data_IF_107707877670
#
_entry.id   IF_107707877670
#
_cell.length_a   1.000
_cell.length_b   1.000
_cell.length_c   1.000
_cell.angle_alpha   90.00
_cell.angle_beta   90.00
_cell.angle_gamma   90.00
#
_symmetry.space_group_name_H-M   'P 1'
#
loop_
_entity.id
_entity.type
_entity.pdbx_description
1 polymer ?
#
# COMPACT_ATOMS: atom_id res chain seq x y z
N UNK A 1 2.47 -18.58 -16.18
CA UNK A 1 2.27 -17.77 -14.58
C UNK A 1 3.02 -18.06 -13.66
N UNK A 2 3.25 -16.62 -13.58
CA UNK A 2 4.45 -16.37 -12.28
C UNK A 2 4.10 -17.61 -10.94
N UNK A 3 5.10 -17.64 -10.40
CA UNK A 3 4.95 -18.48 -8.86
C UNK A 3 5.51 -17.74 -7.80
N UNK A 4 4.91 -17.97 -6.71
CA UNK A 4 5.39 -17.49 -5.47
C UNK A 4 5.92 -18.56 -4.40
N UNK A 5 5.78 -19.86 -4.87
CA UNK A 5 6.01 -20.83 -4.13
C UNK A 5 7.21 -20.81 -3.10
N UNK A 6 6.90 -21.20 -2.04
CA UNK A 6 8.41 -21.38 -0.81
C UNK A 6 8.40 -19.46 -0.74
N UNK A 7 7.95 -18.57 -0.74
CA UNK A 7 7.72 -17.13 -0.16
C UNK A 7 7.32 -16.92 0.77
N UNK A 8 7.61 -15.93 1.80
CA UNK A 8 6.80 -15.53 2.62
C UNK A 8 6.38 -13.84 2.24
N UNK A 9 5.21 -13.66 2.75
CA UNK A 9 4.73 -12.48 1.98
C UNK A 9 3.84 -11.52 3.17
N UNK A 10 4.32 -10.18 3.84
CA UNK A 10 3.81 -9.78 4.77
C UNK A 10 2.61 -8.53 4.38
N UNK A 11 1.38 -7.84 4.11
CA UNK A 11 0.78 -7.26 3.52
C UNK A 11 -0.20 -6.12 4.53
N UNK A 12 0.42 -5.11 4.95
CA UNK A 12 -0.15 -4.40 5.92
C UNK A 12 -1.55 -3.26 5.25
N UNK A 13 -2.38 -3.18 6.17
CA UNK A 13 -3.77 -2.77 5.89
C UNK A 13 -5.04 -3.33 4.61
N UNK A 14 -5.03 -4.70 5.67
CA UNK A 14 -5.87 -5.61 4.78
C UNK A 14 -7.15 -5.77 5.42
N UNK A 15 -7.05 -4.79 6.68
CA UNK A 15 -8.64 -4.58 7.07
C UNK A 15 -10.29 -4.79 6.36
N UNK A 16 -9.71 -4.09 5.48
CA UNK A 16 -11.45 -4.01 5.04
C UNK A 16 -11.62 -5.31 3.99
N UNK A 17 -12.58 -5.84 4.23
CA UNK A 17 -13.22 -6.83 3.26
C UNK A 17 -13.11 -6.80 1.95
N UNK A 18 -13.40 -5.60 0.97
CA UNK A 18 -13.33 -5.33 0.07
C UNK A 18 -12.19 -4.10 -0.48
N UNK A 19 -11.13 -4.14 0.39
CA UNK A 19 -9.93 -3.32 0.55
C UNK A 19 -8.83 -4.02 -0.66
N UNK A 20 -8.26 -3.40 -1.26
CA UNK A 20 -6.53 -3.37 -2.12
C UNK A 20 -6.06 -4.19 -1.06
N UNK A 21 -5.59 -4.39 0.24
CA UNK A 21 -4.71 -5.17 1.10
C UNK A 21 -5.74 -6.35 0.86
N UNK A 22 -6.66 -6.77 1.08
CA UNK A 22 -7.08 -7.74 1.37
C UNK A 22 -7.25 -8.64 -0.43
N UNK A 23 -7.09 -8.26 -1.47
CA UNK A 23 -7.47 -8.45 -2.91
C UNK A 23 -5.47 -8.61 -2.96
N UNK A 24 -4.42 -7.53 -2.38
CA UNK A 24 -3.07 -8.41 -2.90
C UNK A 24 -3.08 -9.82 -1.92
N UNK A 25 -3.72 -9.87 -1.02
CA UNK A 25 -3.18 -10.99 0.21
C UNK A 25 -3.69 -12.44 -0.44
N UNK A 26 -5.11 -12.25 -0.90
CA UNK A 26 -5.76 -13.03 -2.22
C UNK A 26 -5.02 -13.56 -2.99
N UNK A 27 -3.94 -12.38 -3.89
CA UNK A 27 -3.53 -12.87 -5.29
C UNK A 27 -2.40 -13.27 -4.91
N UNK A 28 -1.58 -13.34 -3.72
CA UNK A 28 -0.17 -13.62 -3.42
C UNK A 28 0.14 -14.84 -2.73
N UNK A 29 -1.44 -15.34 -2.19
CA UNK A 29 -1.49 -16.43 -1.96
C UNK A 29 -1.89 -17.52 -2.44
N UNK A 30 -2.59 -16.91 -3.97
CA UNK A 30 -3.39 -17.80 -4.95
C UNK A 30 -1.72 -18.18 -5.90
N UNK A 31 -0.81 -17.30 -6.02
CA UNK A 31 0.87 -17.84 -6.66
C UNK A 31 0.98 -18.42 -5.86
N UNK A 32 0.78 -18.94 -4.60
CA UNK A 32 1.90 -19.78 -3.60
C UNK A 32 2.54 -19.50 -2.99
N UNK A 33 2.57 -17.79 -2.40
CA UNK A 33 2.95 -17.65 -1.50
C UNK A 33 2.62 -18.10 0.32
N UNK A 34 3.31 -18.09 1.05
CA UNK A 34 2.41 -18.21 2.97
C UNK A 34 2.49 -16.75 3.10
N UNK A 35 1.16 -16.27 3.37
CA UNK A 35 0.97 -14.66 3.55
C UNK A 35 0.30 -14.56 5.00
N UNK A 36 1.37 -13.68 5.34
CA UNK A 36 0.49 -12.83 6.31
C UNK A 36 0.19 -11.52 6.10
N UNK A 37 -1.01 -11.00 6.79
CA UNK A 37 -1.81 -9.97 6.98
C UNK A 37 -1.82 -8.78 8.53
N UNK A 38 -1.67 -8.01 8.54
CA UNK A 38 -1.68 -6.66 9.23
C UNK A 38 -2.63 -5.47 9.36
N UNK A 39 -3.85 -5.43 10.58
CA UNK A 39 -4.67 -4.36 10.62
C UNK A 39 -4.73 -3.97 12.23
N UNK A 40 -5.00 -2.65 12.78
CA UNK A 40 -5.11 -2.18 14.10
C UNK A 40 -6.15 -3.05 14.92
N UNK A 41 -6.76 -3.66 14.48
CA UNK A 41 -7.99 -4.14 14.98
C UNK A 41 -8.71 -5.85 14.17
N UNK A 42 -8.94 -6.42 15.76
CA UNK A 42 -9.20 -7.86 15.57
C UNK A 42 -9.83 -8.53 14.45
N UNK A 43 -10.05 -7.57 13.46
CA UNK A 43 -11.17 -8.24 12.19
C UNK A 43 -10.45 -8.61 11.57
N UNK A 44 -8.64 -8.50 11.59
CA UNK A 44 -7.92 -8.79 10.89
C UNK A 44 -7.98 -10.03 10.61
N UNK A 45 -8.07 -10.97 12.17
CA UNK A 45 -8.39 -12.49 12.39
C UNK A 45 -9.82 -12.83 11.42
N UNK A 46 -11.03 -12.06 11.07
CA UNK A 46 -11.85 -12.78 10.47
C UNK A 46 -11.25 -12.78 9.03
N UNK A 47 -10.97 -11.31 8.41
CA UNK A 47 -9.92 -11.50 6.70
C UNK A 47 -9.41 -12.66 6.71
N UNK A 48 -8.67 -12.88 7.50
CA UNK A 48 -7.54 -13.86 7.75
C UNK A 48 -8.09 -15.33 7.39
N UNK A 49 -8.80 -15.47 7.97
CA UNK A 49 -9.70 -16.67 8.21
C UNK A 49 -10.27 -17.16 7.02
N UNK A 50 -11.03 -15.94 5.86
CA UNK A 50 -12.08 -15.75 4.91
C UNK A 50 -11.26 -16.34 3.83
N UNK A 51 -9.68 -16.03 4.04
CA UNK A 51 -8.54 -16.19 2.80
C UNK A 51 -7.79 -17.09 3.16
N UNK A 52 -7.68 -17.82 4.29
CA UNK A 52 -6.93 -18.69 4.71
C UNK A 52 -5.44 -18.54 4.63
N UNK A 53 -5.07 -17.39 5.33
CA UNK A 53 -3.85 -16.38 5.81
C UNK A 53 -3.54 -16.48 7.39
N UNK A 54 -2.25 -16.19 7.59
CA UNK A 54 -2.31 -15.64 9.06
C UNK A 54 -2.82 -14.51 9.36
N UNK A 55 -3.67 -13.94 10.05
CA UNK A 55 -4.24 -12.14 10.61
C UNK A 55 -3.12 -11.80 11.78
N UNK A 56 -2.29 -11.06 12.17
CA UNK A 56 -1.75 -10.35 12.85
C UNK A 56 -2.39 -8.74 13.48
N UNK A 57 -2.37 -8.41 14.36
CA UNK A 57 -2.77 -6.70 14.94
C UNK A 57 -1.57 -6.18 15.48
N UNK A 58 -1.40 -4.76 14.75
CA UNK A 58 -0.44 -4.11 14.57
C UNK A 58 -1.05 -2.51 14.79
N UNK A 59 -0.28 -1.73 14.75
CA UNK A 59 -0.26 0.00 14.93
C UNK A 59 0.81 0.16 14.46
N UNK A 60 0.87 -0.19 13.12
CA UNK A 60 2.37 0.34 12.25
C UNK A 60 2.87 1.99 12.65
N UNK A 61 1.88 2.51 13.02
CA UNK A 61 2.14 3.87 13.72
C UNK A 61 3.52 4.11 14.62
N UNK A 62 3.52 2.54 15.77
CA UNK A 62 4.29 2.49 16.71
C UNK A 62 4.96 1.23 16.89
N UNK A 63 6.72 1.61 16.43
CA UNK A 63 8.00 1.02 16.36
C UNK A 63 7.60 -0.03 16.95
N UNK A 64 7.53 -0.06 18.25
CA UNK A 64 7.47 -1.70 18.85
C UNK A 64 6.68 -2.53 18.99
N UNK A 65 5.17 -2.26 17.94
CA UNK A 65 4.60 -3.02 17.53
C UNK A 65 4.68 -3.51 16.50
N UNK A 66 5.60 -2.62 15.29
CA UNK A 66 6.16 -3.15 14.29
C UNK A 66 7.28 -4.02 14.41
N UNK A 67 8.18 -4.27 15.74
CA UNK A 67 9.26 -5.05 15.77
C UNK A 67 8.71 -6.76 16.57
N UNK A 68 7.61 -6.41 17.62
CA UNK A 68 6.72 -7.30 17.59
C UNK A 68 5.85 -8.15 16.62
N UNK A 69 5.44 -7.73 15.71
CA UNK A 69 4.71 -8.01 14.61
C UNK A 69 6.13 -8.76 13.55
N UNK A 70 6.89 -8.04 13.32
CA UNK A 70 7.86 -8.79 12.09
C UNK A 70 8.31 -10.21 13.12
N UNK A 71 8.80 -10.23 14.38
CA UNK A 71 9.01 -11.33 15.25
C UNK A 71 8.20 -12.18 15.04
N UNK A 72 6.73 -12.18 15.19
CA UNK A 72 6.13 -13.32 14.86
C UNK A 72 5.93 -13.32 13.59
N UNK A 73 6.35 -12.89 12.35
CA UNK A 73 6.28 -13.04 11.01
C UNK A 73 7.13 -14.19 10.83
N UNK A 74 8.33 -13.65 11.10
CA UNK A 74 10.16 -14.71 11.27
C UNK A 74 10.91 -13.46 9.84
N UNK A 75 10.47 -15.06 8.78
CA UNK A 75 11.48 -14.91 7.35
C UNK A 75 10.53 -13.96 6.63
N UNK A 76 10.50 -12.93 5.98
CA UNK A 76 10.17 -11.83 5.50
C UNK A 76 10.60 -12.03 3.60
N UNK A 77 9.95 -12.78 2.46
CA UNK A 77 10.60 -12.54 0.93
C UNK A 77 10.15 -10.96 0.76
N UNK A 78 8.21 -11.03 0.62
CA UNK A 78 7.54 -9.98 0.37
C UNK A 78 7.19 -9.62 1.30
N UNK A 79 7.55 -7.79 1.23
CA UNK A 79 6.59 -6.54 2.00
C UNK A 79 5.77 -5.80 1.45
N UNK A 80 4.34 -6.15 1.37
CA UNK A 80 3.21 -4.78 0.89
C UNK A 80 3.14 -3.38 1.71
N UNK A 81 3.87 -2.80 1.77
CA UNK A 81 3.22 -1.07 2.78
C UNK A 81 2.18 -1.05 1.42
N UNK A 82 0.66 -1.25 2.36
CA UNK A 82 -0.85 -0.51 1.92
C UNK A 82 -1.19 -0.31 2.41
N UNK A 83 -1.17 0.04 4.05
CA UNK A 83 -1.54 0.56 5.33
C UNK A 83 -1.66 2.04 4.77
N UNK A 84 -2.90 2.82 5.35
CA UNK A 84 -2.80 4.17 4.79
C UNK A 84 -4.12 4.72 5.06
N UNK A 85 -4.47 5.61 4.50
CA UNK A 85 -5.66 6.54 4.09
C UNK A 85 -6.28 7.09 5.65
N UNK A 86 -7.47 5.84 5.91
CA UNK A 86 -7.84 6.00 7.24
C UNK A 86 -7.99 4.71 7.58
N UNK A 87 -8.11 4.67 9.06
CA UNK A 87 -8.45 3.18 9.83
C UNK A 87 -9.76 3.87 10.91
N UNK A 88 -10.49 2.47 10.85
CA UNK A 88 -11.53 2.49 12.41
C UNK A 88 -10.75 3.24 13.49
N UNK A 89 -9.94 3.23 13.99
CA UNK A 89 -9.64 3.48 15.14
C UNK A 89 -9.08 5.18 14.88
N UNK A 90 -8.51 5.47 13.68
CA UNK A 90 -7.87 7.39 13.56
C UNK A 90 -8.97 7.46 11.87
N UNK A 91 -9.91 7.88 11.68
CA UNK A 91 -10.83 7.96 11.10
C UNK A 91 -10.01 9.67 10.29
N UNK A 92 -10.41 10.44 9.28
CA UNK A 92 -10.30 10.81 8.33
C UNK A 92 -10.93 12.11 9.30
N UNK A 93 -9.86 13.22 9.71
CA UNK A 93 -10.53 14.19 10.65
C UNK A 93 -11.14 15.32 9.35
N UNK A 94 -12.26 16.58 9.65
CA UNK A 94 -12.39 17.71 9.20
C UNK A 94 -11.51 18.36 8.90
N UNK A 95 -10.03 18.61 9.53
CA UNK A 95 -8.59 19.37 9.77
C UNK A 95 -8.10 19.18 8.81
N UNK A 96 -8.05 17.40 8.21
CA UNK A 96 -7.30 16.85 7.31
C UNK A 96 -7.25 16.94 5.96
N UNK A 97 -9.13 17.18 5.74
CA UNK A 97 -9.70 17.25 4.22
C UNK A 97 -9.68 18.85 3.93
N UNK A 98 -8.59 19.36 4.49
CA UNK A 98 -9.35 21.53 4.36
C UNK A 98 -8.51 21.44 3.04
N UNK A 99 -8.04 22.77 2.82
CA UNK A 99 -7.03 23.84 1.94
C UNK A 99 -5.87 23.63 3.26
N UNK A 100 -4.82 24.18 3.10
CA UNK A 100 -3.56 24.53 3.80
C UNK A 100 -3.74 25.51 4.90
N UNK A 101 -4.55 26.41 5.01
CA UNK A 101 -4.49 27.14 6.01
C UNK A 101 -5.55 26.40 6.64
N UNK A 102 -6.34 25.57 6.87
CA UNK A 102 -7.26 25.06 7.48
C UNK A 102 -6.20 23.73 8.18
N UNK A 103 -5.27 23.61 7.87
CA UNK A 103 -4.83 22.64 8.35
C UNK A 103 -3.89 22.58 9.92
N UNK A 104 -4.50 22.11 10.66
CA UNK A 104 -3.32 21.86 11.89
C UNK A 104 -2.12 21.22 11.86
N UNK A 105 -1.32 21.65 12.73
CA UNK A 105 0.00 20.91 12.44
C UNK A 105 -0.24 19.79 13.05
N UNK A 106 -1.19 19.47 14.12
CA UNK A 106 -1.49 18.53 14.62
C UNK A 106 -2.65 17.18 13.63
N UNK A 107 -2.85 17.68 13.16
CA UNK A 107 -3.86 17.05 11.61
C UNK A 107 -2.37 16.98 10.22
N UNK A 108 -2.06 17.48 10.06
CA UNK A 108 -0.51 17.60 9.38
C UNK A 108 0.20 16.22 10.25
N UNK A 109 0.55 16.09 11.50
CA UNK A 109 1.38 15.03 12.06
C UNK A 109 0.60 13.74 11.94
N UNK A 110 -0.75 14.21 12.18
CA UNK A 110 -1.61 12.45 12.28
C UNK A 110 -1.52 12.01 10.95
N UNK A 111 -2.00 12.80 10.21
CA UNK A 111 -1.61 12.17 8.11
C UNK A 111 -0.42 11.76 7.74
N UNK A 112 0.62 12.43 8.52
CA UNK A 112 1.85 12.13 8.16
C UNK A 112 2.43 10.81 8.69
N UNK A 113 1.81 10.54 10.21
CA UNK A 113 2.21 9.29 10.88
C UNK A 113 1.22 8.44 10.21
N UNK A 114 -0.16 8.36 9.64
CA UNK A 114 -0.73 7.33 8.86
C UNK A 114 -0.45 6.70 7.58
N UNK A 115 -0.11 7.84 7.10
CA UNK A 115 0.05 7.93 5.38
C UNK A 115 1.35 7.27 5.15
N UNK A 116 2.75 7.77 6.06
CA UNK A 116 4.01 7.54 5.28
C UNK A 116 5.36 6.80 6.42
N UNK A 117 4.67 7.32 7.88
CA UNK A 117 5.15 6.60 9.34
C UNK A 117 4.97 4.85 9.57
N UNK A 118 4.38 4.37 8.53
CA UNK A 118 3.54 3.27 8.86
C UNK A 118 4.38 2.42 8.16
N UNK A 119 4.53 2.77 6.75
CA UNK A 119 5.61 2.48 5.88
C UNK A 119 6.85 2.47 6.03
N UNK A 120 7.24 3.33 6.42
CA UNK A 120 8.35 3.50 7.06
C UNK A 120 9.31 2.79 8.56
N UNK A 121 8.37 2.76 9.69
CA UNK A 121 8.40 2.03 10.72
C UNK A 121 8.40 0.60 9.80
N UNK A 122 7.59 -0.28 9.13
CA UNK A 122 7.52 -1.49 9.16
C UNK A 122 8.28 -1.87 8.22
N UNK A 123 9.24 -1.35 7.14
CA UNK A 123 9.84 -1.43 6.41
C UNK A 123 11.47 -1.45 7.34
N UNK A 124 11.45 -0.42 8.17
CA UNK A 124 12.48 -0.29 8.98
C UNK A 124 13.07 -1.63 9.70
N UNK A 125 11.46 -2.50 10.39
CA UNK A 125 12.01 -3.45 11.17
C UNK A 125 11.98 -4.83 10.06
N UNK A 126 11.16 -4.57 8.90
CA UNK A 126 11.71 -5.66 7.90
C UNK A 126 12.54 -6.15 7.35
N UNK A 127 13.79 -5.03 7.31
CA UNK A 127 15.16 -5.17 6.85
C UNK A 127 15.53 -6.13 6.74
N UNK A 128 15.99 -6.58 7.84
CA UNK A 128 17.19 -7.35 8.37
C UNK A 128 16.46 -8.91 8.05
N UNK A 129 15.38 -9.16 8.39
CA UNK A 129 14.39 -10.10 7.22
C UNK A 129 14.60 -10.04 5.88
N UNK A 130 14.21 -9.43 5.19
CA UNK A 130 14.33 -9.17 4.03
C UNK A 130 15.94 -9.35 3.25
N UNK A 131 17.16 -8.93 4.06
CA UNK A 131 17.92 -9.15 3.45
C UNK A 131 18.82 -10.57 3.61
N UNK A 132 18.49 -10.94 4.03
CA UNK A 132 18.07 -12.89 4.49
C UNK A 132 17.88 -13.19 3.52
N UNK A 133 16.60 -13.05 2.36
CA UNK A 133 16.17 -13.57 1.33
C UNK A 133 16.87 -13.86 0.49
N UNK A 134 17.70 -13.19 0.02
CA UNK A 134 18.66 -12.85 -1.35
C UNK A 134 17.43 -12.66 -2.79
N UNK A 135 16.19 -12.46 -2.42
CA UNK A 135 15.21 -11.69 -3.71
C UNK A 135 14.15 -11.11 -3.14
N UNK A 136 14.82 -10.78 -1.80
CA UNK A 136 13.39 -9.71 -1.64
C UNK A 136 12.82 -8.45 -2.09
N UNK A 137 11.27 -8.41 -1.92
CA UNK A 137 10.86 -8.02 -2.97
C UNK A 137 10.00 -6.46 -2.15
N UNK A 138 10.16 -5.32 -1.91
CA UNK A 138 9.59 -4.22 -1.47
C UNK A 138 8.53 -3.46 -2.11
N UNK A 139 7.22 -3.41 -2.29
CA UNK A 139 6.04 -2.66 -2.66
C UNK A 139 5.44 -1.74 -2.14
N UNK A 140 5.49 -0.63 -2.57
CA UNK A 140 4.46 0.49 -1.93
C UNK A 140 3.18 0.68 -2.84
N UNK A 141 2.09 0.79 -1.85
CA UNK A 141 0.98 1.40 -2.45
C UNK A 141 0.91 2.62 -2.03
N UNK A 142 1.51 3.45 -3.26
CA UNK A 142 1.10 5.02 -3.14
C UNK A 142 0.06 5.62 -4.11
N UNK A 143 -0.39 6.50 -4.45
CA UNK A 143 -1.37 6.62 -5.31
C UNK A 143 -0.94 7.83 -6.23
N UNK A 144 -1.63 8.07 -7.17
CA UNK A 144 -1.86 9.26 -8.40
C UNK A 144 -1.76 10.59 -7.67
N UNK A 145 -2.42 10.43 -6.52
CA UNK A 145 -2.62 12.01 -5.70
C UNK A 145 -1.25 11.61 -4.33
N UNK A 146 -0.46 13.44 -5.11
CA UNK A 146 1.18 13.16 -4.88
C UNK A 146 2.05 12.50 -5.43
N UNK A 147 1.89 11.47 -6.03
CA UNK A 147 2.74 10.79 -7.38
C UNK A 147 2.82 11.54 -8.81
N UNK A 148 1.98 12.05 -9.05
CA UNK A 148 1.76 12.60 -10.21
C UNK A 148 0.62 13.44 -10.22
N UNK A 149 -0.71 13.64 -9.87
CA UNK A 149 -1.62 14.41 -9.40
C UNK A 149 -1.75 15.03 -8.35
N UNK A 150 -2.99 16.04 -7.81
CA UNK A 150 -3.51 16.36 -6.63
C UNK A 150 -4.96 16.65 -6.54
N UNK A 151 -5.63 16.41 -5.44
CA UNK A 151 -6.87 16.23 -4.84
C UNK A 151 -6.71 17.66 -4.38
N UNK A 152 -7.53 19.01 -4.56
CA UNK A 152 -8.38 19.62 -3.91
C UNK A 152 -8.38 19.76 -2.62
N UNK A 153 -8.31 20.01 -1.68
CA UNK A 153 -8.37 19.84 0.10
C UNK A 153 -7.73 18.75 0.26
N UNK A 154 -6.37 18.23 0.24
CA UNK A 154 -5.93 16.85 0.59
C UNK A 154 -4.14 17.24 0.27
N UNK A 155 -4.01 18.43 1.24
CA UNK A 155 -2.57 18.65 0.74
C UNK A 155 -1.47 17.52 1.71
N UNK A 156 -2.07 17.13 2.87
CA UNK A 156 -1.28 16.20 4.11
C UNK A 156 -1.52 14.61 3.09
N UNK A 157 -2.07 14.21 2.01
CA UNK A 157 -2.30 13.07 1.90
C UNK A 157 -1.39 13.18 0.58
N UNK A 158 -1.73 14.04 -0.17
CA UNK A 158 -0.73 13.96 -1.12
C UNK A 158 0.54 14.46 -0.92
N UNK A 159 0.92 15.06 0.01
CA UNK A 159 2.48 15.26 0.60
C UNK A 159 3.02 13.63 1.09
N UNK A 160 2.31 12.75 1.48
CA UNK A 160 2.77 11.78 2.62
C UNK A 160 2.87 10.83 1.23
N UNK A 161 2.06 10.47 0.28
CA UNK A 161 2.37 9.75 -0.90
C UNK A 161 3.25 9.99 -1.56
N UNK A 162 3.74 11.24 -1.85
CA UNK A 162 4.57 12.04 -2.89
C UNK A 162 5.52 11.49 -1.73
N UNK A 163 5.77 12.18 -0.57
CA UNK A 163 7.19 11.28 0.31
C UNK A 163 7.21 9.76 0.51
N UNK A 164 6.31 9.10 0.19
CA UNK A 164 6.46 7.33 0.04
C UNK A 164 7.10 7.34 -1.52
N UNK A 165 7.55 7.99 -2.23
CA UNK A 165 7.97 7.81 -3.75
C UNK A 165 9.63 7.83 -3.24
N UNK A 166 9.73 9.23 -2.23
CA UNK A 166 11.35 9.37 -2.54
C UNK A 166 11.75 8.14 -1.52
N UNK A 167 11.29 8.01 -0.47
CA UNK A 167 11.47 6.84 0.54
C UNK A 167 11.63 5.53 -0.27
N UNK A 168 10.82 4.98 -1.65
CA UNK A 168 11.08 4.00 -2.21
C UNK A 168 12.35 4.02 -3.13
N UNK A 169 12.18 5.19 -3.78
CA UNK A 169 13.66 5.19 -4.37
C UNK A 169 15.32 5.26 -3.51
N UNK A 170 15.54 5.67 -2.31
CA UNK A 170 16.54 5.50 -1.72
C UNK A 170 16.79 4.12 -1.16
N UNK A 171 14.99 3.30 -0.64
CA UNK A 171 15.45 1.98 -0.34
C UNK A 171 15.78 1.52 -1.47
N UNK A 172 14.99 1.40 -2.80
CA UNK A 172 15.53 0.83 -3.71
C UNK A 172 17.54 0.60 -4.50
N UNK A 173 17.84 1.80 -4.29
CA UNK A 173 19.24 2.16 -4.36
C UNK A 173 20.49 1.48 -2.99
N UNK A 174 19.70 1.23 -2.13
CA UNK A 174 20.69 1.06 -0.27
C UNK A 174 20.15 -0.15 -0.66
N UNK A 175 19.19 -1.06 -1.16
CA UNK A 175 18.80 -2.30 -0.68
C UNK A 175 19.21 -3.29 -1.80
N UNK A 176 19.69 -2.72 -3.10
CA UNK A 176 20.39 -3.48 -4.19
C UNK A 176 20.95 -4.43 -4.21
N UNK A 177 22.17 -4.13 -3.65
CA UNK A 177 23.26 -5.07 -2.74
C UNK A 177 22.83 -6.59 -2.22
N UNK A 178 21.78 -6.08 -1.30
CA UNK A 178 21.24 -7.63 -1.28
C UNK A 178 20.30 -8.36 -1.80
N UNK A 179 20.07 -7.70 -3.20
CA UNK A 179 19.38 -8.25 -4.35
C UNK A 179 17.60 -7.83 -4.38
N UNK A 180 17.47 -6.86 -3.48
CA UNK A 180 15.98 -6.61 -3.04
C UNK A 180 15.63 -5.24 -3.76
N UNK A 181 14.51 -5.54 -4.59
CA UNK A 181 13.84 -4.95 -5.31
C UNK A 181 12.55 -3.50 -4.99
N UNK A 182 12.84 -2.50 -4.91
CA UNK A 182 11.85 -1.45 -4.30
C UNK A 182 11.18 -0.68 -5.41
N UNK A 183 9.67 -0.87 -5.45
CA UNK A 183 9.01 -0.43 -6.17
C UNK A 183 7.67 0.09 -5.86
N UNK A 184 6.95 1.31 -6.55
CA UNK A 184 5.94 1.58 -6.36
C UNK A 184 4.39 1.24 -7.00
N UNK A 185 3.17 1.19 -7.07
CA UNK A 185 2.10 1.48 -7.62
C UNK A 185 1.57 2.55 -7.03
N UNK A 186 0.76 2.94 -8.15
CA UNK A 186 0.07 4.53 -8.08
C UNK A 186 -1.61 4.09 -8.38
N UNK A 187 -2.38 3.50 -7.62
CA UNK A 187 -3.73 3.49 -7.78
C UNK A 187 -4.46 4.92 -7.97
N UNK A 188 -5.29 4.85 -9.45
CA UNK A 188 -6.61 5.84 -9.37
C UNK A 188 -7.65 5.57 -8.36
N UNK A 189 -8.75 5.39 -9.17
CA UNK A 189 -9.88 5.54 -8.40
C UNK A 189 -10.69 3.75 -8.35
N UNK A 190 -10.25 3.49 -7.12
CA UNK A 190 -10.40 1.99 -7.09
C UNK A 190 -11.89 1.86 -6.37
N UNK A 191 -12.88 0.68 -6.82
CA UNK A 191 -13.77 0.74 -6.07
C UNK A 191 -13.34 -0.84 -4.58
N UNK A 192 -13.38 0.34 -3.65
CA UNK A 192 -13.46 -0.16 -2.36
C UNK A 192 -14.74 0.00 -1.52
N UNK A 193 -14.59 -0.67 -0.42
CA UNK A 193 -15.87 -0.47 0.91
C UNK A 193 -16.52 0.89 1.30
N UNK A 194 -14.90 1.12 0.96
CA UNK A 194 -15.02 2.74 1.82
C UNK A 194 -14.88 4.15 0.64
N UNK A 195 -14.66 3.58 -0.75
CA UNK A 195 -15.15 4.48 -1.29
C UNK A 195 -16.37 5.28 -1.39
N UNK A 196 -16.51 6.93 -1.13
CA UNK A 196 -18.01 7.63 -1.31
C UNK A 196 -18.18 8.12 -2.51
N UNK A 197 -19.43 8.40 -2.59
CA UNK A 197 -20.05 8.83 -3.80
C UNK A 197 -19.47 9.67 -4.97
N UNK A 198 -18.83 10.39 -4.18
CA UNK A 198 -18.24 11.47 -5.10
C UNK A 198 -16.98 10.59 -5.77
N UNK A 199 -16.09 9.90 -4.97
CA UNK A 199 -14.92 9.13 -5.31
C UNK A 199 -15.51 8.06 -6.57
N UNK A 200 -16.72 7.51 -6.65
CA UNK A 200 -17.27 7.08 -7.43
C UNK A 200 -17.67 7.36 -8.86
N UNK A 201 -17.98 8.91 -8.70
CA UNK A 201 -18.42 9.67 -10.01
C UNK A 201 -17.21 9.79 -10.51
N UNK A 202 -15.97 9.91 -9.80
CA UNK A 202 -15.00 10.88 -10.44
C UNK A 202 -13.90 9.07 -11.13
N UNK A 203 -14.28 8.07 -10.67
CA UNK A 203 -13.79 6.88 -11.53
C UNK A 203 -14.95 6.98 -12.57
N UNK A 204 -15.60 7.07 -13.01
CA UNK A 204 -16.74 6.69 -14.24
C UNK A 204 -16.21 8.12 -15.10
N UNK A 205 -15.60 8.98 -14.85
CA UNK A 205 -15.14 10.09 -15.80
C UNK A 205 -13.32 9.92 -15.83
N UNK A 206 -12.95 8.70 -15.77
CA UNK A 206 -11.51 8.28 -16.66
C UNK A 206 -11.85 7.84 -17.61
N UNK A 207 -11.16 7.62 -17.93
CA UNK A 207 -10.76 7.51 -20.23
C UNK A 207 -11.74 6.03 -20.20
N UNK A 208 -11.44 5.38 -18.94
CA UNK A 208 -11.97 3.77 -19.48
C UNK A 208 -13.67 3.43 -18.78
N UNK A 209 -14.01 5.05 -18.36
CA UNK A 209 -15.08 5.20 -17.65
C UNK A 209 -15.83 3.81 -16.52
N UNK A 210 -14.85 4.07 -15.44
CA UNK A 210 -15.03 3.16 -14.65
C UNK A 210 -14.21 2.82 -13.67
N UNK A 211 -14.52 2.61 -12.23
CA UNK A 211 -13.73 2.50 -11.01
C UNK A 211 -12.62 1.46 -11.42
N UNK A 212 -11.56 1.29 -11.40
CA UNK A 212 -10.37 -0.04 -11.36
C UNK A 212 -11.29 -0.55 -10.16
N UNK A 213 -10.68 -2.22 -10.04
CA UNK A 213 -11.20 -3.19 -9.31
C UNK A 213 -9.45 -3.37 -8.34
N UNK A 214 -9.91 -3.83 -7.15
CA UNK A 214 -9.37 -3.88 -6.17
C UNK A 214 -7.70 -5.18 -6.59
N UNK A 215 -8.54 -6.14 -7.47
CA UNK A 215 -8.12 -7.00 -7.65
C UNK A 215 -6.82 -6.75 -8.99
N UNK A 216 -7.20 -5.57 -9.56
CA UNK A 216 -6.79 -4.94 -10.90
C UNK A 216 -5.00 -4.14 -10.15
N UNK A 217 -5.14 -3.72 -8.89
CA UNK A 217 -3.95 -3.22 -7.97
C UNK A 217 -3.20 -4.70 -7.84
N UNK A 218 -4.00 -6.02 -6.90
CA UNK A 218 -3.15 -7.15 -6.79
C UNK A 218 -2.40 -8.08 -7.73
N UNK A 219 -3.23 -7.52 -8.96
CA UNK A 219 -2.36 -8.59 -10.07
C UNK A 219 -1.08 -7.99 -10.53
N UNK A 220 -0.61 -6.43 -10.46
CA UNK A 220 0.44 -6.09 -10.33
C UNK A 220 1.12 -6.10 -9.43
N UNK A 221 0.75 -6.23 -8.29
CA UNK A 221 1.62 -6.45 -7.00
C UNK A 221 2.48 -8.12 -7.29
N UNK A 222 1.50 -8.95 -7.76
CA UNK A 222 1.91 -10.42 -7.64
C UNK A 222 3.09 -10.39 -8.66
N UNK A 223 2.64 -9.55 -9.77
CA UNK A 223 3.89 -9.54 -10.76
C UNK A 223 5.17 -9.13 -10.16
N UNK A 224 4.64 -7.82 -9.45
CA UNK A 224 6.13 -7.36 -9.12
C UNK A 224 6.58 -8.16 -7.60
N UNK A 225 6.26 -8.56 -7.11
CA UNK A 225 6.27 -9.91 -6.43
C UNK A 225 7.16 -11.25 -6.56
N UNK A 226 6.59 -11.22 -7.58
CA UNK A 226 7.59 -12.66 -8.88
C UNK A 226 9.31 -12.28 -8.93
N UNK A 227 9.63 -13.09 -9.54
CA UNK A 227 11.58 -13.23 -10.22
C UNK A 227 11.10 -12.49 -11.58
N UNK A 228 9.91 -12.50 -12.66
CA UNK A 228 9.88 -12.15 -13.45
C UNK A 228 10.02 -10.15 -13.88
N UNK A 229 10.20 -9.61 -12.69
CA UNK A 229 9.94 -8.34 -11.92
C UNK A 229 11.72 -7.93 -11.07
N UNK A 230 12.16 -9.09 -11.33
CA UNK A 230 13.75 -8.65 -10.38
C UNK A 230 14.81 -8.22 -11.14
N UNK A 231 14.25 -7.46 -12.22
CA UNK A 231 15.71 -6.24 -12.41
C UNK A 231 14.75 -5.01 -12.74
N UNK A 232 13.59 -4.86 -12.44
CA UNK A 232 12.47 -3.69 -11.94
C UNK A 232 13.03 -3.17 -10.83
N UNK A 233 13.52 -1.73 -10.48
CA UNK A 233 13.62 -1.54 -8.37
C UNK A 233 13.67 -0.30 -9.75
N UNK A 234 13.25 0.89 -7.97
CA UNK A 234 12.97 2.20 -7.84
C UNK A 234 11.58 2.65 -8.74
N UNK A 235 10.89 2.09 -9.26
CA UNK A 235 10.43 2.52 -10.62
C UNK A 235 8.59 2.96 -9.82
N UNK A 236 8.19 3.52 -10.69
CA UNK A 236 6.37 3.80 -10.22
C UNK A 236 5.50 3.34 -11.17
N UNK A 237 4.77 2.58 -10.92
CA UNK A 237 3.50 1.92 -11.77
C UNK A 237 2.27 2.40 -11.36
N UNK A 238 1.82 3.03 -12.27
CA UNK A 238 0.68 3.82 -12.74
C UNK A 238 -0.63 2.69 -13.21
N UNK A 239 -1.79 2.53 -12.42
CA UNK A 239 -3.36 1.88 -12.35
C UNK A 239 -4.38 2.75 -12.90
N UNK A 240 -4.83 3.50 -13.61
CA UNK A 240 -5.55 4.28 -12.81
C UNK A 240 -6.68 4.69 -13.94
N UNK A 241 -7.07 4.00 -15.08
CA UNK A 241 -7.57 3.92 -15.48
C UNK A 241 -7.47 5.31 -16.71
N UNK A 242 -6.68 5.40 -17.25
CA UNK A 242 -6.06 6.58 -17.70
C UNK A 242 -6.44 8.06 -17.55
N UNK A 243 -6.89 8.45 -15.88
CA UNK A 243 -6.82 9.50 -15.48
C UNK A 243 -5.69 10.49 -15.23
N UNK A 244 -4.58 9.98 -15.33
CA UNK A 244 -3.80 10.92 -15.41
C UNK A 244 -2.98 11.21 -16.49
N UNK A 245 -3.51 10.57 -17.69
CA UNK A 245 -3.21 11.45 -18.98
C UNK A 245 -3.91 12.58 -19.61
N UNK A 246 -5.39 12.61 -19.07
CA UNK A 246 -6.18 13.13 -19.98
C UNK A 246 -6.02 14.67 -19.76
N UNK A 247 -6.08 15.41 -21.20
CA UNK A 247 -6.10 16.75 -20.96
C UNK A 247 -7.91 17.19 -20.76
N UNK A 248 -8.60 16.77 -21.36
CA UNK A 248 -9.75 17.30 -21.18
C UNK A 248 -10.66 16.21 -20.44
N UNK A 249 -11.61 16.46 -19.58
CA UNK A 249 -12.08 15.59 -18.69
C UNK A 249 -13.99 15.39 -19.32
N UNK A 250 -14.61 14.13 -19.64
CA UNK A 250 -15.69 14.37 -19.48
C UNK A 250 -16.63 15.61 -18.58
N UNK A 251 -17.48 16.18 -18.64
CA UNK A 251 -18.52 16.80 -18.39
C UNK A 251 -19.77 16.16 -17.56
#
# INVERSE_FOLDING_TARGET
>A
MFSLASRRALVSGAGAPGGIGIAIAKTLKDLGAEVFITSTTDRIHERAKEIGVTGLVADLTIESDCEALIAKVGSIDILVNNAGMTSQNDPLGADEASDLTGVTLEAWQRGMKRNLDTAFNLTKCALPALRKSKSGRIIMVSSVTGGLMAMSHQPVYAAAKAAMLGLMRSLALDEAKYGITCNAILPGWIETDTQSAHEKLQGMKTPLARNGRPEEIAGLVGWLASESSGYMTGQTLIVDGGNSIQEERAQ
#
